data_IF_341416542560
#
_entry.id   IF_341416542560
#
_cell.length_a   1.000
_cell.length_b   1.000
_cell.length_c   1.000
_cell.angle_alpha   90.00
_cell.angle_beta   90.00
_cell.angle_gamma   90.00
#
_symmetry.space_group_name_H-M   'P 1'
#
loop_
_entity.id
_entity.type
_entity.pdbx_description
1 polymer ?
#
# COMPACT_ATOMS: atom_id res chain seq x y z
N UNK A 1 -22.81 23.22 -20.86
CA UNK A 1 -22.22 23.35 -19.63
C UNK A 1 -21.67 21.71 -19.68
N UNK A 2 -20.25 21.42 -20.18
CA UNK A 2 -19.50 20.58 -20.03
C UNK A 2 -19.24 19.88 -18.71
N UNK A 3 -19.83 18.60 -18.49
CA UNK A 3 -18.78 18.05 -17.04
C UNK A 3 -17.76 17.49 -17.51
N UNK A 4 -16.89 17.87 -17.00
CA UNK A 4 -15.71 17.92 -16.71
C UNK A 4 -15.60 16.29 -15.55
N UNK A 5 -15.54 15.39 -15.86
CA UNK A 5 -15.10 14.46 -15.22
C UNK A 5 -13.85 14.15 -15.04
N UNK A 6 -13.95 14.90 -13.77
CA UNK A 6 -12.39 14.64 -12.90
C UNK A 6 -12.47 13.12 -12.56
N UNK A 7 -11.21 12.43 -13.08
CA UNK A 7 -10.31 11.35 -13.07
C UNK A 7 -10.28 11.46 -11.63
N UNK A 8 -10.93 11.05 -10.73
CA UNK A 8 -9.54 11.01 -9.29
C UNK A 8 -9.00 9.62 -9.72
N UNK A 9 -8.10 9.74 -9.76
CA UNK A 9 -7.27 8.77 -10.32
C UNK A 9 -7.20 8.24 -7.95
N UNK A 10 -7.87 7.24 -8.04
CA UNK A 10 -7.76 6.76 -6.32
C UNK A 10 -6.68 6.39 -6.19
N UNK A 11 -5.86 6.46 -4.61
CA UNK A 11 -4.95 6.19 -4.65
C UNK A 11 -4.33 4.76 -4.24
N UNK A 12 -4.82 3.73 -4.98
CA UNK A 12 -4.43 2.85 -5.17
C UNK A 12 -3.14 2.63 -6.12
N UNK A 13 -1.86 3.07 -5.72
CA UNK A 13 -0.50 3.03 -6.42
C UNK A 13 -0.73 1.25 -6.81
N UNK A 14 -0.28 0.93 -7.77
CA UNK A 14 -0.16 -0.50 -8.02
C UNK A 14 0.96 -1.10 -7.58
N UNK A 15 1.89 0.03 -6.99
CA UNK A 15 2.95 -0.28 -5.87
C UNK A 15 2.81 -0.69 -4.49
N UNK A 16 1.66 -0.41 -4.23
CA UNK A 16 1.18 -0.54 -2.76
C UNK A 16 0.59 -2.06 -2.93
N UNK A 17 0.07 -2.65 -3.93
CA UNK A 17 -0.35 -3.87 -4.50
C UNK A 17 0.72 -4.80 -4.62
N UNK A 18 2.24 -4.17 -5.25
CA UNK A 18 3.32 -5.03 -4.91
C UNK A 18 3.99 -5.18 -4.28
N UNK A 19 4.22 -4.44 -3.29
CA UNK A 19 4.76 -4.33 -1.76
C UNK A 19 3.87 -5.31 -0.83
N UNK A 20 2.65 -5.16 -0.98
CA UNK A 20 1.92 -6.13 -0.25
C UNK A 20 1.90 -7.85 -0.58
N UNK A 21 1.80 -8.09 -2.13
CA UNK A 21 2.34 -9.40 -2.42
C UNK A 21 3.77 -9.64 -1.93
N UNK A 22 4.77 -8.67 -2.37
CA UNK A 22 5.88 -9.49 -1.80
C UNK A 22 6.41 -9.34 -0.15
N UNK A 23 5.74 -9.03 0.39
CA UNK A 23 5.19 -8.82 1.48
C UNK A 23 4.70 -10.31 2.00
N UNK A 24 3.47 -10.83 1.41
CA UNK A 24 3.02 -12.36 1.71
C UNK A 24 4.08 -13.41 1.23
N UNK A 25 4.91 -12.86 -0.21
CA UNK A 25 6.22 -13.63 -0.69
C UNK A 25 6.80 -13.91 0.32
N UNK A 26 7.28 -12.86 1.15
CA UNK A 26 8.25 -12.78 2.21
C UNK A 26 7.85 -13.50 3.20
N UNK A 27 6.78 -13.66 3.73
CA UNK A 27 6.64 -14.71 4.70
C UNK A 27 6.43 -16.21 4.38
N UNK A 28 5.91 -16.65 3.01
CA UNK A 28 5.72 -17.78 2.66
C UNK A 28 7.31 -18.26 2.41
N UNK A 29 8.41 -17.30 2.13
CA UNK A 29 9.62 -17.98 1.95
C UNK A 29 10.39 -18.20 3.36
N UNK A 30 9.88 -17.30 4.07
CA UNK A 30 10.33 -17.41 5.68
C UNK A 30 10.73 -18.57 6.08
N UNK A 31 8.97 -19.12 5.57
CA UNK A 31 8.22 -20.42 6.19
C UNK A 31 9.33 -21.21 5.70
N UNK A 32 9.58 -21.64 4.20
CA UNK A 32 9.84 -22.18 3.79
C UNK A 32 11.42 -22.53 3.98
N UNK A 33 12.38 -21.26 4.79
CA UNK A 33 13.55 -21.31 5.23
C UNK A 33 13.26 -21.59 6.77
N UNK A 34 12.27 -21.90 7.38
CA UNK A 34 12.48 -22.39 8.43
C UNK A 34 12.38 -23.99 8.58
N UNK A 35 11.38 -24.46 7.40
CA UNK A 35 11.32 -25.92 7.11
C UNK A 35 12.58 -26.59 6.26
N UNK A 36 13.45 -25.92 5.75
CA UNK A 36 14.87 -26.68 5.12
C UNK A 36 15.93 -26.39 6.24
N UNK A 37 15.59 -25.36 6.97
CA UNK A 37 16.66 -25.09 8.03
C UNK A 37 16.31 -27.08 9.20
N UNK A 38 15.05 -27.09 9.57
CA UNK A 38 15.23 -27.83 10.43
C UNK A 38 15.29 -29.20 9.84
N UNK A 39 15.33 -29.44 8.43
CA UNK A 39 15.27 -30.62 7.43
C UNK A 39 16.92 -30.79 7.15
N UNK A 40 17.98 -29.58 7.55
CA UNK A 40 18.81 -30.11 7.41
C UNK A 40 19.51 -29.96 6.03
N UNK A 41 18.86 -29.18 5.25
CA UNK A 41 19.16 -28.72 3.59
C UNK A 41 19.27 -27.29 4.10
N UNK A 42 20.92 -27.12 3.77
CA UNK A 42 21.53 -26.34 4.16
C UNK A 42 21.63 -25.04 2.80
N UNK A 43 21.87 -25.64 1.56
CA UNK A 43 21.47 -24.84 0.26
C UNK A 43 20.42 -24.17 -0.02
N UNK A 44 19.25 -25.16 0.01
CA UNK A 44 17.42 -24.45 0.29
C UNK A 44 17.55 -23.33 1.44
N UNK A 45 18.41 -23.63 2.28
CA UNK A 45 17.61 -22.70 3.53
C UNK A 45 18.31 -21.67 2.98
N UNK A 46 19.48 -21.94 3.01
CA UNK A 46 20.42 -20.07 2.59
C UNK A 46 19.71 -19.58 1.21
N UNK A 47 19.15 -20.28 -0.34
CA UNK A 47 18.41 -19.57 -0.97
C UNK A 47 17.19 -18.86 -0.59
N UNK A 48 16.44 -19.51 -0.20
CA UNK A 48 15.12 -19.18 0.89
C UNK A 48 15.33 -17.86 1.96
N UNK A 49 16.39 -18.34 2.63
CA UNK A 49 16.59 -17.00 3.72
C UNK A 49 17.27 -15.71 2.67
N UNK A 50 17.42 -15.67 1.60
CA UNK A 50 18.04 -14.74 0.54
C UNK A 50 16.88 -14.08 0.24
N UNK A 51 15.77 -14.92 -0.81
CA UNK A 51 14.60 -14.24 -0.91
C UNK A 51 13.77 -13.77 0.15
N UNK A 52 13.99 -14.15 1.31
CA UNK A 52 13.17 -13.14 2.13
C UNK A 52 13.55 -12.06 2.72
N UNK A 53 15.08 -11.97 2.50
CA UNK A 53 15.39 -10.62 2.82
C UNK A 53 15.47 -9.67 1.80
N UNK A 54 15.43 -10.66 0.27
CA UNK A 54 15.33 -9.35 -0.82
C UNK A 54 13.75 -9.35 -1.01
N UNK A 55 12.91 -9.87 -0.93
CA UNK A 55 11.79 -9.58 -0.61
C UNK A 55 10.86 -8.31 0.51
N UNK A 56 11.53 -8.87 1.89
CA UNK A 56 11.14 -7.72 2.81
C UNK A 56 11.72 -6.18 2.48
N UNK A 57 13.18 -6.11 1.93
CA UNK A 57 13.59 -5.14 1.90
C UNK A 57 12.96 -4.39 0.69
N UNK A 58 12.47 -4.90 -0.18
CA UNK A 58 11.93 -3.80 -1.38
C UNK A 58 10.43 -4.01 -1.06
N UNK A 59 9.96 -4.31 -0.40
CA UNK A 59 8.68 -3.98 0.47
C UNK A 59 8.61 -2.71 1.12
N UNK A 60 9.32 -2.77 2.23
CA UNK A 60 9.83 -1.55 3.36
C UNK A 60 9.83 -0.93 2.47
N UNK A 61 11.08 -0.65 1.55
CA UNK A 61 11.32 0.47 0.66
C UNK A 61 10.18 1.30 -0.78
N UNK A 62 9.68 0.12 -0.74
CA UNK A 62 8.01 0.30 -1.36
C UNK A 62 7.31 1.41 -0.63
N UNK A 63 6.69 1.00 0.95
CA UNK A 63 5.72 1.45 1.70
C UNK A 63 6.55 2.60 2.37
N UNK A 64 7.86 2.88 2.12
CA UNK A 64 8.64 4.12 2.88
C UNK A 64 8.79 5.21 1.83
N UNK A 65 9.15 4.85 0.40
CA UNK A 65 8.43 5.93 -0.37
C UNK A 65 7.44 6.47 -1.03
N UNK A 66 6.02 5.41 -0.90
CA UNK A 66 4.41 5.86 -0.95
C UNK A 66 4.72 6.76 0.39
N UNK A 67 4.85 6.63 1.51
CA UNK A 67 4.57 7.36 2.31
C UNK A 67 4.85 8.60 2.79
N UNK A 68 6.12 8.62 2.19
CA UNK A 68 7.09 9.84 2.00
C UNK A 68 6.59 10.83 0.83
N UNK A 69 6.42 10.24 -0.66
CA UNK A 69 6.42 10.96 -1.37
C UNK A 69 5.00 11.29 -1.72
N UNK A 70 3.72 10.80 -1.35
CA UNK A 70 2.69 10.98 -1.70
C UNK A 70 2.07 11.35 -0.79
N UNK A 71 2.31 11.77 0.34
CA UNK A 71 1.38 12.92 1.41
C UNK A 71 -0.22 12.53 1.72
N UNK A 72 -0.58 11.89 0.56
CA UNK A 72 -1.85 11.22 0.80
C UNK A 72 -1.66 9.45 1.32
N UNK A 73 -1.98 9.48 2.53
CA UNK A 73 -2.08 8.08 3.52
C UNK A 73 -2.72 6.88 2.46
N UNK A 74 -2.16 5.49 1.66
CA UNK A 74 -2.78 4.81 1.40
C UNK A 74 -4.12 4.12 1.77
N UNK A 75 -4.07 4.28 3.24
CA UNK A 75 -4.56 3.71 4.45
C UNK A 75 -6.00 4.81 5.02
N UNK A 76 -5.26 5.83 5.09
CA UNK A 76 -6.17 6.73 5.68
C UNK A 76 -6.14 7.90 5.04
N UNK A 77 -7.76 8.38 4.76
CA UNK A 77 -8.29 9.45 4.52
C UNK A 77 -7.20 10.85 5.07
N UNK A 78 -6.40 11.43 4.06
CA UNK A 78 -6.15 12.91 4.24
C UNK A 78 -6.63 13.86 4.85
N UNK A 79 -6.86 13.85 6.40
CA UNK A 79 -7.66 14.88 7.02
C UNK A 79 -7.04 16.38 7.13
N UNK A 80 -6.42 16.64 5.96
CA UNK A 80 -6.39 18.46 5.76
C UNK A 80 -7.13 18.74 5.74
N UNK A 81 -7.19 20.01 6.21
CA UNK A 81 -7.98 21.36 6.25
C UNK A 81 -8.48 21.55 5.35
N UNK A 82 -7.91 21.39 4.14
CA UNK A 82 -8.48 21.83 2.67
C UNK A 82 -9.53 20.44 2.20
N UNK A 83 -9.12 18.95 2.22
CA UNK A 83 -10.61 18.07 1.97
C UNK A 83 -11.34 18.21 3.25
N UNK A 84 -11.33 18.21 4.42
CA UNK A 84 -12.38 18.92 4.94
C UNK A 84 -13.02 19.77 4.76
N UNK A 85 -12.44 20.90 4.46
CA UNK A 85 -13.12 22.18 3.88
C UNK A 85 -13.89 22.04 2.51
N UNK A 86 -13.59 20.67 1.48
CA UNK A 86 -14.41 20.44 0.33
C UNK A 86 -15.35 19.32 0.74
N UNK A 87 -15.08 18.43 1.54
CA UNK A 87 -16.44 17.22 2.25
C UNK A 87 -17.42 18.16 2.81
N UNK A 88 -16.80 19.28 3.79
CA UNK A 88 -18.11 20.44 4.02
C UNK A 88 -18.84 21.21 3.21
N UNK A 89 -18.45 21.64 1.70
CA UNK A 89 -18.78 22.12 0.94
C UNK A 89 -19.65 21.59 0.29
N UNK A 90 -19.12 20.09 0.09
CA UNK A 90 -19.98 19.00 -0.57
C UNK A 90 -21.47 18.48 0.05
N UNK A 91 -20.90 18.71 0.91
CA UNK A 91 -22.70 18.11 1.99
C UNK A 91 -23.60 19.20 2.35
N UNK A 92 -22.75 20.15 2.92
CA UNK A 92 -23.34 21.18 3.54
C UNK A 92 -24.16 22.35 2.27
N UNK A 93 -23.49 22.07 0.99
CA UNK A 93 -24.79 22.77 0.06
C UNK A 93 -25.63 21.82 -0.61
N UNK A 94 -25.68 20.22 -0.37
CA UNK A 94 -26.53 19.50 -0.81
C UNK A 94 -28.07 19.66 0.08
N UNK A 95 -27.71 20.11 1.20
CA UNK A 95 -28.44 20.02 1.95
C UNK A 95 -29.93 21.00 1.42
N UNK A 96 -29.42 21.77 1.07
CA UNK A 96 -30.07 23.23 0.92
C UNK A 96 -31.06 23.04 -0.66
N UNK A 97 -31.23 22.04 -1.51
CA UNK A 97 -31.84 21.97 -2.42
C UNK A 97 -33.00 20.66 -2.01
N UNK A 98 -33.32 20.18 -0.83
CA UNK A 98 -34.06 19.30 -0.50
C UNK A 98 -35.30 19.61 -0.35
N UNK A 99 -35.58 20.93 -0.08
CA UNK A 99 -37.01 21.10 0.58
C UNK A 99 -37.95 22.49 -0.46
#
# INVERSE_FOLDING_TARGET
MSAHFHYESHGNHPLSFVGFLLALGGFLSAALWLVHMAAGNNGYAALFAGLTLVAFACAISIFFTISRRYHHSPVLPDNTKAETERYIRKYRGAGRTAH
#
